data_IF_294914168933
#
_entry.id   IF_294914168933
#
_cell.length_a   1.000
_cell.length_b   1.000
_cell.length_c   1.000
_cell.angle_alpha   90.00
_cell.angle_beta   90.00
_cell.angle_gamma   90.00
#
_symmetry.space_group_name_H-M   'P 1'
#
loop_
_entity.id
_entity.type
_entity.pdbx_description
1 polymer ?
#
# COMPACT_ATOMS: atom_id res chain seq x y z
N UNK A 1 1.81 0.11 11.99
CA UNK A 1 2.15 0.82 10.93
C UNK A 1 1.45 1.28 9.52
N UNK A 2 0.86 -0.02 8.61
CA UNK A 2 -0.13 0.86 7.64
C UNK A 2 -1.35 2.09 8.12
N UNK A 3 -1.58 1.90 9.21
CA UNK A 3 -2.28 3.35 9.73
C UNK A 3 -2.22 4.80 9.38
N UNK A 4 -0.26 4.60 10.15
CA UNK A 4 0.16 5.78 9.83
C UNK A 4 1.19 6.34 8.86
N UNK A 5 1.39 5.71 7.72
CA UNK A 5 1.58 5.39 6.72
C UNK A 5 0.66 5.88 5.76
N UNK A 6 -0.78 5.63 5.62
CA UNK A 6 -1.95 6.17 5.08
C UNK A 6 -2.54 7.67 5.27
N UNK A 7 -2.35 8.18 6.98
CA UNK A 7 -2.08 9.29 7.42
C UNK A 7 -1.49 10.49 6.76
N UNK A 8 -0.09 9.87 6.58
CA UNK A 8 1.29 10.59 5.99
C UNK A 8 0.65 10.98 4.35
N UNK A 9 0.50 10.32 3.80
CA UNK A 9 0.25 9.82 2.31
C UNK A 9 -1.33 10.82 2.11
N UNK A 10 -2.28 10.85 2.93
CA UNK A 10 -3.25 11.09 2.79
C UNK A 10 -2.76 13.05 2.86
N UNK A 11 -1.95 13.54 3.65
CA UNK A 11 -1.20 14.67 3.72
C UNK A 11 -0.98 15.19 2.73
N UNK A 12 0.47 14.10 2.07
CA UNK A 12 1.37 14.37 0.81
C UNK A 12 -0.04 14.70 -0.48
N UNK A 13 -0.78 14.01 -0.39
CA UNK A 13 -1.74 14.10 -1.28
C UNK A 13 -2.61 15.27 -1.58
N UNK A 14 -2.99 15.57 -0.03
CA UNK A 14 -3.90 16.40 0.42
C UNK A 14 -5.57 15.91 -0.02
N UNK A 15 -6.02 14.47 -0.23
CA UNK A 15 -6.79 13.69 -0.91
C UNK A 15 -6.76 12.22 -0.24
N UNK A 16 -8.20 11.80 0.30
CA UNK A 16 -8.48 10.24 1.11
C UNK A 16 -8.38 9.13 -0.03
N UNK A 17 -8.78 9.45 -1.20
CA UNK A 17 -8.76 8.67 -2.19
C UNK A 17 -7.89 7.20 -2.51
N UNK A 18 -6.44 7.63 -2.69
CA UNK A 18 -5.33 6.92 -2.14
C UNK A 18 -5.20 5.84 -0.77
N UNK A 19 -5.56 6.74 0.36
CA UNK A 19 -5.36 5.85 1.30
C UNK A 19 -6.35 4.84 1.40
N UNK A 20 -7.94 5.62 0.98
CA UNK A 20 -8.40 4.48 1.05
C UNK A 20 -8.26 3.21 0.33
N UNK A 21 -7.91 3.62 -1.35
CA UNK A 21 -7.82 2.72 -1.78
C UNK A 21 -7.03 1.20 -1.48
N UNK A 22 -5.76 1.85 -0.65
CA UNK A 22 -4.51 1.32 -0.13
C UNK A 22 -4.79 0.54 0.96
N UNK A 23 -5.58 1.09 1.93
CA UNK A 23 -6.72 0.25 3.34
C UNK A 23 -7.17 -0.91 2.68
N UNK A 24 -8.17 0.23 1.50
CA UNK A 24 -9.21 -1.26 0.99
C UNK A 24 -8.43 -2.84 0.40
N UNK A 25 -7.30 -2.48 -0.50
CA UNK A 25 -6.47 -3.50 -0.70
C UNK A 25 -5.73 -4.50 0.07
N UNK A 26 -5.16 -3.71 1.34
CA UNK A 26 -4.85 -4.36 2.34
C UNK A 26 -5.66 -5.53 2.61
N UNK A 27 -7.15 -4.91 3.44
CA UNK A 27 -8.15 -5.61 3.76
C UNK A 27 -8.44 -6.66 2.33
N UNK A 28 -8.69 -6.81 1.79
CA UNK A 28 -8.98 -8.00 0.32
C UNK A 28 -7.94 -8.75 0.44
N UNK A 29 -5.99 -8.51 0.64
CA UNK A 29 -5.30 -9.41 0.44
C UNK A 29 -5.29 -10.33 2.26
N UNK A 30 -6.13 -9.46 3.18
CA UNK A 30 -6.12 -10.48 4.47
C UNK A 30 -7.35 -11.17 4.01
N UNK A 31 -8.33 -11.18 2.90
CA UNK A 31 -9.36 -11.41 3.44
C UNK A 31 -9.45 -12.27 2.62
N UNK A 32 -8.52 -12.74 1.52
CA UNK A 32 -8.74 -13.41 0.62
C UNK A 32 -7.42 -14.04 0.09
N UNK A 33 -6.60 -13.70 0.68
CA UNK A 33 -5.10 -13.92 -0.61
C UNK A 33 -4.11 -14.67 0.95
N UNK A 34 -4.07 -14.11 2.33
CA UNK A 34 -3.49 -14.46 3.09
C UNK A 34 -3.79 -14.64 4.61
N UNK A 35 -3.95 -15.02 5.43
CA UNK A 35 -4.70 -15.02 6.34
C UNK A 35 -3.78 -16.56 7.36
N UNK A 36 -4.87 -15.71 9.25
CA UNK A 36 -4.07 -16.78 10.16
C UNK A 36 -4.99 -16.74 11.39
N UNK A 37 -5.68 -17.85 11.86
CA UNK A 37 -6.48 -17.77 12.92
C UNK A 37 -6.59 -16.65 13.70
N UNK A 38 -5.79 -15.97 14.08
CA UNK A 38 -5.53 -14.05 15.12
C UNK A 38 -5.71 -13.29 14.11
N UNK A 39 -6.00 -13.10 12.52
CA UNK A 39 -5.65 -12.32 11.82
C UNK A 39 -7.30 -11.85 12.15
N UNK A 40 -7.29 -10.13 12.08
CA UNK A 40 -8.45 -9.39 11.87
C UNK A 40 -9.47 -9.58 10.94
N UNK A 41 -9.23 -10.04 9.82
CA UNK A 41 -9.81 -11.06 9.10
C UNK A 41 -9.82 -12.50 8.83
N UNK A 42 -10.42 -13.25 9.84
CA UNK A 42 -10.14 -14.75 9.81
C UNK A 42 -11.28 -15.00 8.83
N UNK A 43 -10.86 -15.50 7.60
CA UNK A 43 -11.60 -16.11 6.36
C UNK A 43 -11.09 -17.14 5.47
N UNK A 44 -11.87 -17.85 4.98
CA UNK A 44 -10.72 -18.68 3.88
C UNK A 44 -9.94 -18.11 3.02
N UNK A 45 -8.64 -18.15 2.74
CA UNK A 45 -7.75 -17.59 2.02
C UNK A 45 -7.28 -18.30 1.00
N UNK A 46 -6.66 -18.04 -0.07
CA UNK A 46 -5.51 -18.76 -0.77
C UNK A 46 -4.66 -19.72 0.00
N UNK A 47 -3.65 -18.71 0.96
CA UNK A 47 -2.77 -19.51 1.86
C UNK A 47 -3.11 -19.11 3.06
N UNK A 48 -2.88 -20.04 4.28
CA UNK A 48 -3.15 -19.90 5.44
C UNK A 48 -1.69 -20.45 6.24
N UNK A 49 -1.23 -19.94 7.88
CA UNK A 49 -0.48 -20.19 8.13
C UNK A 49 -0.66 -20.25 9.59
N UNK A 50 -0.63 -21.48 10.64
CA UNK A 50 -1.14 -21.49 12.00
C UNK A 50 0.17 -20.32 12.82
N UNK A 51 1.12 -20.11 12.35
CA UNK A 51 2.04 -19.54 13.00
C UNK A 51 2.41 -18.11 12.38
N UNK A 52 2.32 -16.91 13.62
CA UNK A 52 2.59 -15.41 13.01
C UNK A 52 4.30 -15.09 13.55
N UNK A 53 4.57 -14.56 12.59
CA UNK A 53 6.15 -14.48 12.74
C UNK A 53 6.04 -12.53 12.96
N UNK A 54 6.17 -12.02 13.76
CA UNK A 54 5.86 -10.43 13.84
C UNK A 54 7.06 -9.40 13.47
N UNK A 55 7.95 -10.23 13.01
CA UNK A 55 8.97 -9.19 12.93
C UNK A 55 9.26 -9.24 11.24
N UNK A 56 9.01 -10.18 10.27
CA UNK A 56 9.20 -10.63 9.39
C UNK A 56 7.66 -10.14 8.77
N UNK A 57 6.46 -9.65 9.40
CA UNK A 57 5.45 -9.29 9.38
C UNK A 57 5.48 -7.57 8.91
N UNK A 58 6.05 -7.17 9.87
CA UNK A 58 7.10 -6.07 9.91
C UNK A 58 7.82 -5.67 8.84
N UNK A 59 8.42 -6.30 8.71
CA UNK A 59 9.53 -5.66 7.76
C UNK A 59 8.85 -5.97 6.42
N UNK A 60 7.93 -7.17 6.08
CA UNK A 60 7.23 -6.92 4.98
C UNK A 60 6.59 -5.46 4.30
N UNK A 61 5.90 -5.10 5.79
CA UNK A 61 4.63 -3.89 6.01
C UNK A 61 5.49 -3.21 5.55
N UNK A 62 6.94 -2.47 6.25
CA UNK A 62 7.56 -1.66 5.92
C UNK A 62 7.53 -1.10 4.42
N UNK A 63 7.91 -2.69 3.70
CA UNK A 63 8.65 -2.77 2.62
C UNK A 63 7.96 -2.57 1.09
N UNK A 64 6.35 -3.02 1.86
CA UNK A 64 5.39 -2.60 0.54
C UNK A 64 5.50 -1.04 0.99
N UNK A 65 4.83 -0.48 2.03
CA UNK A 65 4.90 1.06 2.23
C UNK A 65 5.31 1.47 0.85
N UNK A 66 7.34 1.24 1.29
CA UNK A 66 8.27 2.22 0.67
C UNK A 66 8.39 1.25 -0.82
N UNK A 67 7.71 0.28 -1.65
CA UNK A 67 7.40 0.21 -2.49
C UNK A 67 6.38 0.48 -3.39
N UNK A 68 5.31 0.83 -2.44
CA UNK A 68 3.74 2.24 -2.90
C UNK A 68 4.13 3.21 -3.17
N UNK A 69 4.95 4.11 -2.23
CA UNK A 69 5.45 5.26 -2.19
C UNK A 69 6.47 5.60 -3.62
N UNK A 70 7.27 4.50 -3.84
CA UNK A 70 8.50 5.01 -4.69
C UNK A 70 7.12 4.69 -6.18
N UNK A 71 6.21 3.56 -6.05
CA UNK A 71 5.35 3.86 -7.43
C UNK A 71 4.26 4.93 -7.68
N UNK A 72 4.07 5.20 -6.74
CA UNK A 72 2.66 5.97 -6.67
C UNK A 72 3.85 7.84 -7.06
N UNK A 73 4.82 8.11 -6.07
CA UNK A 73 5.21 9.69 -6.39
C UNK A 73 6.44 9.91 -6.57
N UNK A 74 7.36 8.56 -6.89
CA UNK A 74 8.39 8.83 -7.88
C UNK A 74 8.39 8.64 -8.73
N UNK A 75 7.63 7.17 -9.55
CA UNK A 75 7.72 6.99 -11.02
C UNK A 75 6.68 7.21 -11.38
N UNK A 76 5.58 7.45 -10.70
CA UNK A 76 4.25 8.05 -11.80
C UNK A 76 4.73 9.75 -11.82
N UNK A 77 5.45 10.26 -10.62
CA UNK A 77 5.43 12.02 -10.73
C UNK A 77 6.75 12.13 -11.46
N UNK A 78 7.57 11.30 -12.23
CA UNK A 78 8.89 11.29 -13.05
C UNK A 78 7.81 11.72 -14.72
N UNK A 79 6.86 11.10 -14.35
CA UNK A 79 6.27 10.54 -16.13
C UNK A 79 5.38 11.96 -15.99
N UNK A 80 4.83 12.39 -15.33
CA UNK A 80 3.63 13.86 -15.29
C UNK A 80 5.07 15.00 -15.96
N UNK A 81 6.00 14.84 -14.80
CA UNK A 81 6.55 16.26 -15.46
C UNK A 81 7.26 16.02 -16.87
N UNK A 82 7.43 14.70 -17.65
CA UNK A 82 8.24 15.10 -18.85
C UNK A 82 6.68 15.08 -19.85
N UNK A 83 5.42 14.75 -19.40
CA UNK A 83 4.58 15.05 -19.97
C UNK A 83 4.59 16.92 -20.61
N UNK A 84 4.50 17.38 -19.06
CA UNK A 84 4.51 18.69 -19.28
C UNK A 84 5.70 19.75 -19.92
N UNK A 85 6.55 19.35 -19.57
CA UNK A 85 7.61 19.87 -20.66
C UNK A 85 7.64 19.72 -22.15
N UNK A 86 7.05 18.42 -22.76
CA UNK A 86 6.62 18.26 -24.27
C UNK A 86 5.60 19.25 -24.67
N UNK A 87 4.59 19.16 -23.76
CA UNK A 87 3.90 20.67 -24.42
C UNK A 87 3.96 21.95 -24.26
N UNK A 88 5.16 22.48 -23.60
CA UNK A 88 5.61 23.46 -23.56
C UNK A 88 6.43 23.74 -24.43
N UNK A 89 6.68 23.09 -25.21
CA UNK A 89 8.20 22.87 -26.09
C UNK A 89 7.64 23.01 -28.01
N UNK A 90 5.78 23.22 -28.12
CA UNK A 90 5.27 23.05 -29.23
C UNK A 90 3.85 24.21 -29.17
#
# INVERSE_FOLDING_TARGET
VLGAFLAWISLKDGRLELAIGVHAANNLVAGLVVTFPESVLPTPAILTTTHFEPVFSLIAELIMCALLYLLVFVWRGGTRRIAEVETSMG
#
